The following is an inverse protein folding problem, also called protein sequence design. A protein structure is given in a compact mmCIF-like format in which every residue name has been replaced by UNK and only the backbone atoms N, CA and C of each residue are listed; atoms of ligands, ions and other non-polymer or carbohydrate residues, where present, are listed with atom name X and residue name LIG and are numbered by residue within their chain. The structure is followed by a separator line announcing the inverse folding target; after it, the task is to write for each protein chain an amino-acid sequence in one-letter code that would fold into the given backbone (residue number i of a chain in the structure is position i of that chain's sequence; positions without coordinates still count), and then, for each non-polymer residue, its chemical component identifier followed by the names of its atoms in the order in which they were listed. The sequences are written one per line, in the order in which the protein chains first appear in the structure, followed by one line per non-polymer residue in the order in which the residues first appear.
data_IF_524522799672
#
_entry.id   IF_524522799672
#
_cell.length_a   1.000
_cell.length_b   1.000
_cell.length_c   1.000
_cell.angle_alpha   90.00
_cell.angle_beta   90.00
_cell.angle_gamma   90.00
#
_symmetry.space_group_name_H-M   'P 1'
#
loop_
_entity.id
_entity.type
_entity.pdbx_description
1 polymer ?
#
# COMPACT_ATOMS: atom_id res chain seq x y z
N UNK A 1 -19.43 30.17 -18.02
CA UNK A 1 -19.44 30.23 -17.08
C UNK A 1 -20.86 29.67 -16.14
N UNK A 2 -20.31 28.19 -15.20
CA UNK A 2 -21.65 27.96 -14.95
C UNK A 2 -22.74 26.54 -15.78
N UNK A 3 -22.39 25.76 -15.34
CA UNK A 3 -22.98 24.99 -14.41
C UNK A 3 -22.93 23.32 -14.99
N UNK A 4 -22.50 22.48 -13.58
CA UNK A 4 -23.02 21.00 -12.93
C UNK A 4 -22.42 20.75 -11.90
N UNK A 5 -23.48 21.11 -11.19
CA UNK A 5 -23.31 20.60 -9.57
C UNK A 5 -24.49 19.33 -9.70
N UNK A 6 -24.17 18.09 -9.03
CA UNK A 6 -25.55 17.17 -9.17
C UNK A 6 -25.08 16.17 -8.02
N UNK A 7 -26.06 16.89 -7.43
CA UNK A 7 -27.03 16.10 -6.22
C UNK A 7 -26.73 15.20 -5.82
N UNK A 8 -25.93 15.41 -4.27
CA UNK A 8 -25.71 13.95 -3.31
C UNK A 8 -27.24 14.28 -2.01
N UNK A 9 -28.26 13.92 -2.89
CA UNK A 9 -29.42 13.55 -1.83
C UNK A 9 -30.78 13.14 -2.61
N UNK A 10 -30.60 11.90 -2.27
CA UNK A 10 -31.58 11.03 -2.31
C UNK A 10 -31.01 9.67 -2.02
N UNK A 11 -31.36 9.42 -0.59
CA UNK A 11 -31.34 7.91 -0.15
C UNK A 11 -31.80 8.42 1.85
N UNK A 12 -32.84 9.08 2.36
CA UNK A 12 -33.50 8.94 3.24
C UNK A 12 -34.37 9.13 3.34
N UNK A 13 -35.73 8.26 3.62
CA UNK A 13 -36.92 8.66 4.22
C UNK A 13 -37.34 6.52 3.76
N UNK A 14 -38.35 5.98 4.85
CA UNK A 14 -38.83 4.64 4.83
C UNK A 14 -38.01 3.51 5.32
N UNK A 15 -38.08 2.37 6.97
CA UNK A 15 -39.41 3.14 7.14
C UNK A 15 -39.26 2.49 8.87
N UNK A 16 -40.02 3.24 9.95
CA UNK A 16 -39.72 2.48 11.04
C UNK A 16 -40.66 1.04 11.19
N UNK A 17 -40.12 0.09 11.56
CA UNK A 17 -40.71 -1.38 12.08
C UNK A 17 -41.07 -1.64 13.99
N UNK A 18 -41.71 -2.23 14.14
CA UNK A 18 -42.11 -2.04 15.74
C UNK A 18 -41.21 -2.62 16.25
N UNK A 19 -41.12 -1.90 17.68
CA UNK A 19 -40.10 -2.83 18.91
C UNK A 19 -41.14 -4.29 18.85
N UNK A 20 -40.21 -5.10 19.15
CA UNK A 20 -40.67 -6.40 20.26
C UNK A 20 -39.82 -6.42 20.68
N UNK A 21 -39.60 -6.55 22.21
CA UNK A 21 -38.65 -7.13 23.34
C UNK A 21 -38.99 -8.18 23.39
N UNK A 22 -37.81 -9.13 22.71
CA UNK A 22 -37.62 -10.42 22.75
C UNK A 22 -36.40 -10.39 23.92
N UNK A 23 -36.75 -10.62 25.05
CA UNK A 23 -35.66 -11.56 26.06
C UNK A 23 -34.31 -12.21 25.28
N UNK A 24 -33.21 -11.29 25.56
CA UNK A 24 -32.03 -11.83 24.79
C UNK A 24 -31.25 -12.67 25.99
N UNK A 25 -31.61 -13.49 26.37
CA UNK A 25 -30.71 -14.10 27.78
C UNK A 25 -29.05 -13.89 27.67
N UNK A 26 -28.87 -13.50 29.09
CA UNK A 26 -27.32 -12.89 29.06
C UNK A 26 -26.57 -14.13 29.39
N UNK A 27 -26.02 -15.05 28.52
CA UNK A 27 -25.38 -16.27 29.03
C UNK A 27 -23.97 -15.43 28.43
N UNK A 28 -23.43 -14.86 29.20
CA UNK A 28 -21.40 -14.42 29.63
C UNK A 28 -20.86 -16.15 28.92
N UNK A 29 -20.50 -16.44 28.04
CA UNK A 29 -19.66 -17.52 27.27
C UNK A 29 -18.84 -17.28 26.11
N UNK A 30 -17.68 -17.37 26.09
CA UNK A 30 -16.61 -17.34 25.10
C UNK A 30 -16.51 -15.86 24.29
N UNK A 31 -15.37 -15.07 24.80
CA UNK A 31 -14.73 -14.38 24.55
C UNK A 31 -14.05 -14.97 23.02
N UNK A 32 -14.42 -15.24 22.13
CA UNK A 32 -14.25 -16.16 20.61
C UNK A 32 -13.01 -15.35 20.60
N UNK A 33 -11.73 -15.52 20.96
CA UNK A 33 -10.48 -15.78 20.63
C UNK A 33 -10.17 -15.30 18.98
N UNK A 34 -10.66 -14.79 18.21
CA UNK A 34 -11.07 -14.42 16.68
C UNK A 34 -9.03 -14.62 16.24
N UNK A 35 -8.90 -15.70 15.82
CA UNK A 35 -8.25 -16.24 15.00
C UNK A 35 -7.73 -15.61 13.67
N UNK A 36 -7.57 -14.92 13.39
CA UNK A 36 -8.32 -13.88 12.07
C UNK A 36 -7.06 -12.95 11.62
N UNK A 37 -5.31 -13.24 12.04
CA UNK A 37 -4.78 -12.28 11.88
C UNK A 37 -3.42 -13.25 11.55
N UNK A 38 -2.57 -13.53 10.69
CA UNK A 38 -1.48 -14.28 10.34
C UNK A 38 -0.53 -13.21 10.34
N UNK A 39 -0.10 -13.31 11.83
CA UNK A 39 1.02 -12.38 12.16
C UNK A 39 2.47 -12.93 12.64
N UNK A 40 4.16 -11.72 12.02
CA UNK A 40 4.78 -13.19 11.75
C UNK A 40 5.37 -13.38 10.22
N UNK A 41 6.20 -13.80 10.15
CA UNK A 41 6.76 -14.55 8.71
C UNK A 41 5.91 -15.21 8.10
N UNK A 42 5.90 -14.69 6.98
CA UNK A 42 4.66 -15.07 5.95
C UNK A 42 6.24 -15.92 4.79
N UNK A 43 6.60 -17.04 5.04
CA UNK A 43 6.96 -17.78 4.09
C UNK A 43 6.32 -18.04 2.32
N UNK A 44 7.22 -17.69 1.65
CA UNK A 44 7.00 -17.92 0.44
C UNK A 44 8.07 -18.40 -0.73
N UNK A 45 7.56 -19.23 -1.66
CA UNK A 45 8.81 -19.03 -2.47
C UNK A 45 9.44 -17.93 -3.22
N UNK A 46 10.27 -17.20 -3.17
CA UNK A 46 10.43 -15.88 -3.84
C UNK A 46 11.04 -16.09 -4.82
N UNK A 47 11.79 -16.64 -5.48
CA UNK A 47 11.95 -16.70 -6.61
C UNK A 47 11.11 -17.65 -7.89
N UNK A 48 10.30 -18.43 -7.38
CA UNK A 48 8.69 -18.39 -8.13
C UNK A 48 7.87 -17.48 -8.33
N UNK A 49 7.84 -16.76 -7.18
CA UNK A 49 7.02 -15.49 -6.93
C UNK A 49 7.28 -14.75 -7.97
N UNK A 50 8.45 -14.31 -7.54
CA UNK A 50 8.70 -13.08 -8.69
C UNK A 50 9.32 -13.17 -10.14
N UNK A 51 9.12 -14.75 -10.62
CA UNK A 51 9.32 -14.80 -12.13
C UNK A 51 7.60 -15.23 -12.27
N UNK A 52 6.50 -15.74 -11.42
CA UNK A 52 5.09 -15.28 -11.87
C UNK A 52 4.76 -14.25 -11.95
N UNK A 53 5.40 -13.09 -11.37
CA UNK A 53 4.57 -11.78 -11.69
C UNK A 53 5.57 -10.56 -11.91
N UNK A 54 6.75 -11.04 -12.13
CA UNK A 54 7.87 -9.61 -12.93
C UNK A 54 8.78 -10.39 -13.78
N UNK A 55 8.80 -11.28 -14.31
CA UNK A 55 8.91 -12.56 -15.62
C UNK A 55 9.55 -11.73 -16.48
N UNK A 56 9.02 -10.70 -16.83
CA UNK A 56 9.22 -9.42 -17.76
C UNK A 56 8.33 -10.30 -19.30
N UNK A 57 7.22 -11.10 -19.28
CA UNK A 57 5.99 -10.93 -19.79
C UNK A 57 4.80 -10.29 -19.61
N UNK A 58 5.14 -9.19 -19.62
CA UNK A 58 4.03 -8.24 -19.26
C UNK A 58 3.13 -8.37 -20.24
N UNK A 59 1.21 -8.60 -19.26
CA UNK A 59 0.69 -8.65 -19.81
C UNK A 59 -0.15 -7.76 -20.58
N UNK A 60 -0.16 -6.28 -20.45
CA UNK A 60 -0.29 -5.44 -21.59
C UNK A 60 0.65 -4.72 -22.06
N UNK A 61 0.88 -4.34 -23.26
CA UNK A 61 2.42 -3.64 -23.93
C UNK A 61 2.24 -2.26 -23.31
N UNK A 62 3.58 -1.52 -23.23
CA UNK A 62 3.48 -0.28 -23.17
C UNK A 62 2.89 0.50 -24.38
N UNK A 63 2.94 2.06 -24.24
CA UNK A 63 2.44 3.05 -25.35
C UNK A 63 3.87 3.11 -25.86
N UNK A 64 4.34 3.22 -27.24
CA UNK A 64 5.13 4.03 -27.57
C UNK A 64 5.22 5.68 -27.20
N UNK A 65 6.01 6.73 -27.29
CA UNK A 65 5.47 8.36 -26.73
C UNK A 65 4.99 8.65 -27.90
N UNK A 66 4.88 7.91 -29.34
CA UNK A 66 4.13 8.80 -30.42
C UNK A 66 2.51 8.86 -30.01
N UNK A 67 2.53 7.38 -29.32
CA UNK A 67 0.74 7.09 -28.82
C UNK A 67 0.19 7.27 -27.89
N UNK A 68 1.38 8.36 -26.88
CA UNK A 68 0.55 9.25 -25.81
C UNK A 68 -0.65 10.34 -26.10
N UNK A 69 -1.98 10.14 -25.37
CA UNK A 69 -2.72 11.46 -25.52
C UNK A 69 -1.83 12.18 -25.05
N UNK A 70 -2.87 13.41 -24.97
CA UNK A 70 -2.19 14.77 -24.25
C UNK A 70 -2.17 14.50 -23.12
N UNK A 71 -3.23 13.95 -22.37
CA UNK A 71 -3.38 13.51 -21.42
C UNK A 71 -2.18 12.91 -20.47
N UNK A 72 -1.85 11.94 -21.30
CA UNK A 72 -0.40 10.81 -20.85
C UNK A 72 0.55 11.93 -20.95
N UNK A 73 0.68 12.59 -21.64
CA UNK A 73 2.00 13.08 -22.16
C UNK A 73 2.06 14.66 -20.51
N UNK A 74 0.89 14.91 -20.48
CA UNK A 74 1.20 15.95 -19.05
C UNK A 74 1.78 15.03 -17.95
N UNK A 75 0.84 13.92 -17.66
CA UNK A 75 1.31 12.94 -16.92
C UNK A 75 2.83 12.63 -17.05
N UNK A 76 3.57 12.29 -18.31
CA UNK A 76 4.89 12.14 -18.43
C UNK A 76 5.43 12.92 -17.69
N UNK A 77 5.54 14.33 -18.41
CA UNK A 77 6.29 15.84 -17.58
C UNK A 77 6.18 15.73 -16.52
N UNK A 78 4.90 15.64 -15.68
CA UNK A 78 5.00 15.29 -13.81
C UNK A 78 5.87 14.48 -13.70
N UNK A 79 5.90 13.16 -14.36
CA UNK A 79 7.09 11.86 -13.34
C UNK A 79 8.19 12.43 -13.93
N UNK A 80 8.74 13.30 -15.00
CA UNK A 80 10.13 13.14 -15.18
C UNK A 80 10.22 14.42 -14.04
N UNK A 81 9.68 15.46 -13.67
CA UNK A 81 9.78 16.68 -12.74
C UNK A 81 10.12 16.05 -10.89
N UNK A 82 9.47 15.09 -10.79
CA UNK A 82 9.21 14.26 -9.54
C UNK A 82 10.31 13.36 -9.58
N UNK A 83 10.53 12.43 -10.29
CA UNK A 83 11.90 11.19 -10.45
C UNK A 83 12.95 11.61 -10.77
N UNK A 84 13.40 12.68 -11.48
CA UNK A 84 14.31 14.11 -12.02
C UNK A 84 14.69 12.77 -13.10
N UNK A 85 15.36 13.16 -14.40
CA UNK A 85 16.07 13.19 -15.47
C UNK A 85 16.67 12.06 -15.52
N UNK A 86 16.36 10.70 -15.15
CA UNK A 86 16.42 9.57 -16.29
C UNK A 86 16.27 9.90 -17.59
N UNK A 87 17.80 9.89 -17.91
CA UNK A 87 18.09 9.84 -19.36
C UNK A 87 16.72 9.53 -20.50
N UNK A 88 16.40 8.40 -19.96
CA UNK A 88 15.79 7.76 -20.87
C UNK A 88 13.89 7.74 -20.41
N UNK A 89 13.18 8.97 -20.99
CA UNK A 89 12.22 8.76 -20.94
C UNK A 89 11.36 8.42 -19.70
N UNK A 90 9.96 8.13 -19.90
CA UNK A 90 9.61 7.70 -19.08
C UNK A 90 9.26 5.75 -18.84
N UNK A 91 9.52 5.28 -18.18
CA UNK A 91 10.10 3.81 -17.98
C UNK A 91 8.58 3.01 -18.36
N UNK A 92 8.91 2.06 -19.23
CA UNK A 92 8.04 1.23 -20.04
C UNK A 92 6.77 0.97 -18.88
N UNK A 93 7.18 0.41 -17.69
CA UNK A 93 5.83 0.15 -16.72
C UNK A 93 4.88 1.14 -16.69
N UNK A 94 4.84 2.45 -16.71
CA UNK A 94 4.21 4.11 -16.43
C UNK A 94 3.84 4.09 -17.92
N UNK A 95 4.37 3.88 -18.74
CA UNK A 95 3.77 3.67 -20.19
C UNK A 95 2.31 3.15 -20.88
N UNK A 96 2.78 2.02 -19.82
CA UNK A 96 1.71 0.93 -19.61
C UNK A 96 -0.02 1.65 -19.31
N UNK A 97 0.61 2.47 -18.13
CA UNK A 97 -0.67 2.69 -17.27
C UNK A 97 -1.18 4.01 -18.12
N UNK A 98 -0.60 4.57 -19.38
CA UNK A 98 -1.33 5.82 -19.81
C UNK A 98 -2.24 5.15 -20.54
N UNK A 99 -2.50 3.81 -21.04
CA UNK A 99 -3.55 3.25 -21.75
C UNK A 99 -4.49 3.88 -20.57
N UNK A 100 -4.89 4.01 -19.33
CA UNK A 100 -6.13 4.38 -18.39
C UNK A 100 -5.41 5.78 -17.91
N UNK A 101 -5.41 7.07 -18.60
CA UNK A 101 -4.54 7.98 -18.02
C UNK A 101 -4.85 8.72 -16.82
N UNK A 102 -6.73 8.78 -16.21
CA UNK A 102 -7.36 8.86 -14.94
C UNK A 102 -6.98 8.71 -14.43
N UNK A 103 -6.93 6.80 -14.09
CA UNK A 103 -6.79 6.49 -13.12
C UNK A 103 -5.61 6.62 -12.72
N UNK A 104 -4.26 6.35 -13.58
CA UNK A 104 -3.01 6.19 -13.31
C UNK A 104 -2.67 7.86 -12.60
N UNK A 105 -3.20 8.99 -12.93
CA UNK A 105 -3.40 10.33 -12.47
C UNK A 105 -3.85 10.06 -11.01
N UNK A 106 -4.90 9.70 -11.01
CA UNK A 106 -5.00 9.18 -9.20
C UNK A 106 -4.89 8.92 -8.38
N UNK A 107 -4.07 7.53 -9.02
CA UNK A 107 -2.93 6.82 -8.14
C UNK A 107 -1.85 7.73 -7.72
N UNK A 108 -1.26 7.95 -8.63
CA UNK A 108 -0.16 8.74 -9.01
C UNK A 108 0.12 10.04 -7.85
N UNK A 109 -1.47 10.65 -8.23
CA UNK A 109 -1.82 11.63 -6.83
C UNK A 109 -1.71 11.25 -5.41
N UNK A 110 -2.29 10.48 -4.98
CA UNK A 110 -2.03 9.59 -3.65
C UNK A 110 -0.98 9.25 -3.22
N UNK A 111 -0.35 8.92 -3.84
CA UNK A 111 1.33 8.14 -4.03
C UNK A 111 2.10 9.29 -3.83
N UNK A 112 2.24 10.49 -4.64
CA UNK A 112 2.83 11.73 -4.11
C UNK A 112 2.51 12.14 -2.92
N UNK A 113 1.19 12.43 -2.58
CA UNK A 113 0.62 13.56 -1.14
C UNK A 113 1.18 11.92 -0.27
N UNK A 114 1.02 11.23 0.19
CA UNK A 114 1.26 10.15 0.95
C UNK A 114 3.44 10.35 1.19
N UNK A 115 3.75 9.99 0.04
CA UNK A 115 5.30 10.16 0.40
C UNK A 115 5.90 12.06 0.33
N UNK A 116 5.31 12.87 -0.14
CA UNK A 116 5.69 14.07 0.14
C UNK A 116 5.08 15.21 0.92
N UNK A 117 3.75 14.81 0.94
CA UNK A 117 2.88 15.85 2.33
C UNK A 117 2.90 15.19 3.39
N UNK A 118 2.98 13.25 3.25
CA UNK A 118 2.43 12.66 4.25
C UNK A 118 3.06 12.90 5.18
N UNK A 119 2.23 12.70 6.67
CA UNK A 119 2.45 13.13 8.09
C UNK A 119 2.90 11.86 9.06
N UNK A 120 2.80 10.55 8.56
CA UNK A 120 3.78 9.28 9.17
C UNK A 120 5.38 9.71 9.11
N UNK A 121 5.81 9.17 9.65
CA UNK A 121 7.76 9.57 10.16
C UNK A 121 7.95 8.89 8.97
N UNK A 122 9.22 9.48 7.85
CA UNK A 122 9.55 8.67 6.96
C UNK A 122 10.17 8.01 7.03
N UNK A 123 10.57 7.22 8.17
CA UNK A 123 11.35 5.76 8.55
C UNK A 123 10.04 5.18 9.08
N UNK A 124 9.29 5.51 9.22
CA UNK A 124 8.00 4.33 9.72
C UNK A 124 6.92 4.30 8.38
N UNK A 125 6.88 5.09 7.69
CA UNK A 125 6.08 4.95 6.24
C UNK A 125 6.96 4.03 5.67
N UNK A 126 8.19 4.10 5.29
CA UNK A 126 8.88 2.82 4.73
C UNK A 126 9.05 1.46 5.18
N UNK A 127 8.69 1.56 6.67
CA UNK A 127 8.25 0.16 7.86
C UNK A 127 7.19 -0.47 6.92
N UNK A 128 5.76 0.88 7.01
CA UNK A 128 4.75 0.21 6.28
C UNK A 128 4.49 -0.25 5.35
N UNK A 129 5.61 0.57 4.02
CA UNK A 129 5.23 0.20 2.68
C UNK A 129 5.97 -1.22 2.14
N UNK A 130 7.22 -1.43 3.08
CA UNK A 130 8.34 -2.94 2.97
C UNK A 130 7.46 -4.19 3.51
N UNK A 131 6.52 -3.65 4.63
CA UNK A 131 5.92 -4.75 5.06
C UNK A 131 4.69 -5.24 4.23
N UNK A 132 3.86 -4.45 3.95
CA UNK A 132 2.85 -4.37 2.68
C UNK A 132 3.29 -4.90 1.31
N UNK A 133 4.39 -4.74 0.53
CA UNK A 133 5.25 -4.95 -0.20
C UNK A 133 5.44 -6.55 0.16
N UNK A 134 5.78 -7.41 1.13
CA UNK A 134 6.17 -8.04 1.42
C UNK A 134 5.20 -9.34 1.58
N UNK A 135 3.93 -8.70 2.33
CA UNK A 135 2.67 -9.46 2.47
C UNK A 135 1.69 -9.64 1.40
N UNK A 136 1.52 -8.83 0.59
CA UNK A 136 1.14 -8.62 -1.39
C UNK A 136 1.99 -9.21 -1.97
N UNK A 137 3.52 -9.48 -1.36
CA UNK A 137 4.43 -10.58 -2.38
C UNK A 137 4.84 -9.55 -3.67
N UNK A 138 5.18 -8.56 -3.59
CA UNK A 138 5.01 -7.40 -4.82
C UNK A 138 6.44 -7.00 -4.74
N UNK A 139 7.45 -7.88 -5.40
CA UNK A 139 8.75 -7.77 -5.90
C UNK A 139 9.21 -6.41 -5.86
N UNK A 140 8.48 -5.44 -7.33
CA UNK A 140 8.87 -4.62 -7.81
C UNK A 140 8.23 -3.49 -6.30
N UNK A 141 7.49 -3.09 -5.46
CA UNK A 141 7.72 -2.42 -4.50
C UNK A 141 8.45 -2.65 -3.68
N UNK A 142 8.97 -4.02 -3.24
CA UNK A 142 10.16 -4.06 -2.28
C UNK A 142 11.11 -3.71 -2.53
N UNK A 143 11.51 -3.74 -3.98
CA UNK A 143 13.13 -3.79 -4.53
C UNK A 143 12.97 -1.81 -4.61
N UNK A 144 11.87 -1.03 -5.15
CA UNK A 144 11.76 -0.25 -5.09
C UNK A 144 12.34 0.90 -3.54
N UNK A 145 11.46 0.21 -2.99
CA UNK A 145 11.15 0.65 -1.24
C UNK A 145 12.45 0.50 -0.17
N UNK A 146 13.27 -0.77 -0.15
CA UNK A 146 14.10 -0.93 0.16
C UNK A 146 15.33 -0.29 -0.34
N UNK A 147 15.45 0.68 -1.27
CA UNK A 147 16.67 1.31 -1.72
C UNK A 147 16.42 2.92 -0.90
N UNK A 148 14.58 2.71 -0.91
CA UNK A 148 14.46 4.32 -0.14
C UNK A 148 14.40 4.12 1.04
N UNK A 149 13.53 3.01 2.03
CA UNK A 149 14.13 2.39 3.18
C UNK A 149 15.53 3.05 4.09
N UNK A 150 16.28 2.43 3.17
CA UNK A 150 17.89 2.57 3.76
C UNK A 150 18.33 4.54 3.60
N UNK A 151 17.54 4.77 2.87
CA UNK A 151 18.24 6.08 2.04
C UNK A 151 17.74 7.21 3.87
N UNK A 152 16.49 6.48 4.50
CA UNK A 152 15.69 7.33 5.21
C UNK A 152 15.69 6.84 6.74
N UNK A 153 16.85 5.69 6.67
CA UNK A 153 17.39 5.60 8.07
C UNK A 153 16.91 4.18 8.43
N UNK A 154 16.58 3.20 7.85
CA UNK A 154 16.19 1.53 7.85
C UNK A 154 17.40 1.04 7.96
N UNK A 155 18.03 0.16 8.68
CA UNK A 155 19.21 -0.34 8.48
C UNK A 155 18.77 -1.77 7.84
N UNK A 156 20.25 -2.52 7.52
CA UNK A 156 19.91 -3.86 6.93
C UNK A 156 19.34 -5.18 7.51
N UNK A 157 19.27 -5.04 9.17
CA UNK A 157 18.88 -5.70 10.10
C UNK A 157 17.67 -5.23 9.57
N UNK A 158 17.27 -4.37 9.52
CA UNK A 158 15.54 -3.69 10.06
C UNK A 158 14.87 -4.43 9.08
N UNK A 159 15.31 -4.05 7.81
CA UNK A 159 14.48 -4.26 6.16
C UNK A 159 14.74 -6.01 6.38
N UNK A 160 15.79 -6.69 6.78
CA UNK A 160 15.40 -8.12 7.13
C UNK A 160 14.32 -8.77 8.08
N UNK A 161 14.43 -7.78 9.31
CA UNK A 161 13.00 -7.98 10.28
C UNK A 161 12.22 -7.72 9.84
N UNK A 162 11.96 -6.92 8.88
CA UNK A 162 10.41 -6.58 8.26
C UNK A 162 9.68 -7.42 7.82
N UNK A 163 10.68 -8.68 6.87
CA UNK A 163 10.27 -9.80 6.35
C UNK A 163 9.37 -10.80 7.48
N UNK A 164 10.19 -11.28 8.48
CA UNK A 164 9.48 -11.81 9.84
C UNK A 164 8.56 -10.95 10.54
N UNK A 165 8.42 -10.05 10.03
CA UNK A 165 6.95 -8.85 11.02
C UNK A 165 7.09 -8.64 11.89
N UNK A 166 6.31 -8.33 12.64
CA UNK A 166 5.77 -7.75 13.93
C UNK A 166 6.50 -8.73 15.09
N UNK A 167 5.91 -10.37 15.00
CA UNK A 167 6.65 -11.31 16.03
C UNK A 167 8.16 -10.95 15.68
N UNK A 168 8.79 -10.36 15.24
CA UNK A 168 9.76 -10.62 14.72
C UNK A 168 10.96 -9.92 16.21
N UNK A 169 12.27 -10.79 17.51
CA UNK A 169 12.47 -9.79 17.83
C UNK A 169 13.51 -8.69 17.66
N UNK A 170 13.69 -7.42 18.34
CA UNK A 170 14.11 -6.49 18.53
C UNK A 170 13.45 -5.43 18.30
N UNK A 171 12.14 -5.35 17.66
CA UNK A 171 11.48 -4.16 17.65
C UNK A 171 11.09 -3.64 18.78
N UNK A 172 11.40 -2.16 19.28
CA UNK A 172 10.46 -1.50 20.36
C UNK A 172 9.20 -1.89 20.07
N UNK A 173 8.40 -1.39 21.17
CA UNK A 173 6.51 -1.53 21.22
C UNK A 173 6.46 -0.88 20.26
N UNK A 174 6.58 0.42 19.87
CA UNK A 174 5.79 1.41 18.66
C UNK A 174 5.76 0.46 17.24
N UNK A 175 7.48 0.27 17.29
CA UNK A 175 7.78 -0.15 15.92
C UNK A 175 7.09 -1.91 15.40
N UNK A 176 6.71 -2.41 16.45
CA UNK A 176 6.10 -3.44 16.77
C UNK A 176 4.50 -3.32 16.31
N UNK A 177 3.99 -2.23 17.00
CA UNK A 177 2.54 -1.70 16.70
C UNK A 177 2.24 -1.23 15.28
N UNK A 178 3.17 -0.31 14.58
CA UNK A 178 3.29 -0.28 13.04
C UNK A 178 2.87 -1.66 12.22
N UNK A 179 4.12 -2.33 12.07
CA UNK A 179 3.73 -3.73 11.71
C UNK A 179 3.24 -4.27 11.92
N UNK A 180 2.13 -4.56 13.14
CA UNK A 180 1.59 -5.35 13.63
C UNK A 180 0.18 -4.61 12.57
N UNK A 181 -0.01 -3.20 12.89
CA UNK A 181 -0.88 -2.55 12.14
C UNK A 181 -1.37 -2.70 10.42
N UNK A 182 0.14 -2.57 9.65
CA UNK A 182 -0.43 -3.43 8.65
C UNK A 182 -0.85 -4.76 8.25
N UNK A 183 -0.14 -5.82 9.35
CA UNK A 183 -0.63 -7.07 9.20
C UNK A 183 -2.19 -7.20 9.46
N UNK A 184 -3.08 -6.76 10.34
CA UNK A 184 -3.93 -6.96 10.69
C UNK A 184 -4.71 -5.70 9.68
N UNK A 185 -4.32 -4.90 9.64
CA UNK A 185 -5.05 -4.11 8.04
C UNK A 185 -4.99 -5.54 6.33
N UNK A 186 -3.67 -5.75 6.40
CA UNK A 186 -3.85 -6.63 5.15
C UNK A 186 -4.58 -7.83 6.03
N UNK A 187 -4.72 -8.33 6.53
CA UNK A 187 -5.85 -9.82 6.64
C UNK A 187 -7.30 -9.32 7.52
N UNK A 188 -7.45 -8.22 8.24
CA UNK A 188 -8.51 -8.42 8.37
C UNK A 188 -9.39 -6.86 8.47
N UNK A 189 -8.76 -6.38 7.22
CA UNK A 189 -9.15 -5.03 7.16
C UNK A 189 -9.63 -3.71 7.93
N UNK A 190 -8.95 -4.52 9.17
CA UNK A 190 -9.09 -3.45 10.48
C UNK A 190 -7.77 -2.99 11.41
N UNK A 191 -7.88 -2.02 12.26
CA UNK A 191 -6.52 -2.35 13.05
C UNK A 191 -7.31 -2.66 14.21
N UNK A 192 -6.86 -3.68 15.27
CA UNK A 192 -7.20 -3.89 16.57
C UNK A 192 -7.21 -2.54 17.60
N UNK A 193 -8.27 -2.96 18.64
CA UNK A 193 -8.19 -1.69 20.19
C UNK A 193 -6.67 -1.40 20.42
N UNK A 194 -6.17 -2.79 20.79
CA UNK A 194 -4.86 -2.70 21.15
C UNK A 194 -3.53 -1.69 20.39
N UNK A 195 -3.40 -2.46 19.00
CA UNK A 195 -3.13 -2.08 18.43
C UNK A 195 -2.69 -0.36 17.97
N UNK A 196 -4.36 0.06 18.11
CA UNK A 196 -4.50 1.55 18.10
C UNK A 196 -3.89 1.79 19.21
N UNK A 197 -4.38 1.70 20.65
CA UNK A 197 -3.62 1.96 21.92
C UNK A 197 -2.62 2.42 21.50
N UNK A 198 -1.69 1.58 21.27
CA UNK A 198 -0.33 1.65 21.16
C UNK A 198 0.41 2.94 20.00
N UNK A 199 -0.35 2.65 18.68
CA UNK A 199 0.34 3.38 18.03
C UNK A 199 0.04 5.04 18.23
N UNK A 200 -1.75 5.62 18.71
CA UNK A 200 -2.05 6.62 19.40
C UNK A 200 -1.70 7.07 20.33
N UNK A 201 -0.16 6.53 21.38
CA UNK A 201 0.42 7.15 22.02
C UNK A 201 1.59 7.92 21.37
N UNK A 202 2.03 7.46 20.38
CA UNK A 202 2.70 8.66 19.65
C UNK A 202 2.27 8.82 18.02
N UNK A 203 1.51 8.81 17.78
CA UNK A 203 0.95 9.09 16.41
C UNK A 203 -0.16 9.91 16.79
N UNK A 204 -0.05 11.10 16.02
CA UNK A 204 -1.45 12.00 15.98
C UNK A 204 -2.46 11.45 14.97
N UNK A 205 -4.08 12.35 15.34
CA UNK A 205 -5.05 11.72 14.71
C UNK A 205 -4.64 11.44 13.09
N UNK A 206 -4.33 12.83 12.52
CA UNK A 206 -3.84 12.70 10.95
C UNK A 206 -2.70 11.57 10.58
N UNK A 207 -1.90 10.84 11.37
CA UNK A 207 -0.98 9.77 10.98
C UNK A 207 -2.02 8.50 11.33
N UNK A 208 -2.63 8.21 12.06
CA UNK A 208 -3.50 8.00 12.77
C UNK A 208 -4.45 7.35 11.28
N UNK A 209 -4.92 8.33 10.60
CA UNK A 209 -6.08 8.43 9.41
C UNK A 209 -5.18 7.60 8.67
N UNK A 210 -3.51 8.58 8.13
CA UNK A 210 -2.87 7.74 7.31
C UNK A 210 -2.52 6.33 7.31
N UNK A 211 -2.00 5.69 8.08
CA UNK A 211 -1.87 4.56 8.21
C UNK A 211 -2.42 3.39 7.18
N UNK A 212 -4.03 3.55 7.48
CA UNK A 212 -4.75 2.97 6.41
C UNK A 212 -4.70 3.77 5.21
N UNK A 213 -4.09 4.53 4.83
CA UNK A 213 -4.58 5.23 3.55
C UNK A 213 -3.52 4.40 2.64
N UNK A 214 -2.04 4.48 3.53
CA UNK A 214 -0.38 3.97 2.93
C UNK A 214 -0.48 2.38 2.33
N UNK A 215 -1.05 1.77 3.64
CA UNK A 215 -1.64 0.45 3.63
C UNK A 215 -2.47 0.24 2.06
N UNK A 216 -3.50 0.85 1.78
CA UNK A 216 -4.03 0.41 0.89
C UNK A 216 -4.21 1.02 -0.52
N UNK A 217 -3.01 2.27 -0.55
CA UNK A 217 -2.62 2.75 -1.64
C UNK A 217 -1.38 1.82 -2.32
N UNK A 218 -0.48 0.88 -1.66
CA UNK A 218 0.61 0.08 -1.82
C UNK A 218 -0.01 -1.07 -2.38
N UNK A 219 -1.20 -1.73 -1.43
CA UNK A 219 -2.25 -2.82 -1.82
C UNK A 219 -2.50 -2.96 -3.44
N UNK A 220 -3.34 -1.50 -3.49
CA UNK A 220 -3.67 -0.93 -4.97
C UNK A 220 -2.76 -1.55 -5.56
N UNK A 221 -1.77 -0.89 -5.42
CA UNK A 221 -0.33 -1.06 -6.71
C UNK A 221 0.59 -1.88 -6.98
N UNK A 222 0.31 -2.36 -5.67
CA UNK A 222 1.01 -4.09 -6.00
C UNK A 222 -0.51 -5.16 -6.59
N UNK A 223 -1.84 -4.59 -6.54
CA UNK A 223 -2.23 -6.11 -7.17
C UNK A 223 -2.10 -5.25 -8.80
N UNK A 224 -2.11 -3.96 -9.04
CA UNK A 224 -2.13 -3.39 -10.56
C UNK A 224 -0.99 -4.32 -11.06
N UNK A 225 0.24 -3.59 -10.24
CA UNK A 225 1.27 -4.31 -10.55
C UNK A 225 2.19 -6.02 -11.29
N UNK A 226 1.23 -6.76 -10.10
CA UNK A 226 1.77 -8.18 -10.10
C UNK A 226 0.75 -8.72 -11.10
N UNK A 227 -0.63 -7.73 -11.20
CA UNK A 227 -1.39 -8.33 -12.62
C UNK A 227 -1.33 -7.90 -13.66
N UNK A 228 -0.80 -7.42 -14.02
CA UNK A 228 0.29 -6.70 -15.47
C UNK A 228 1.24 -7.41 -15.61
N UNK A 229 1.82 -7.68 -14.21
CA UNK A 229 3.47 -8.32 -15.04
C UNK A 229 4.83 -7.47 -15.01
N UNK A 230 4.47 -6.45 -14.53
CA UNK A 230 5.56 -5.31 -14.21
C UNK A 230 6.79 -5.55 -14.40
N UNK A 231 7.56 -5.98 -15.29
CA UNK A 231 8.91 -6.20 -14.91
C UNK A 231 9.88 -5.22 -13.79
N UNK A 232 10.85 -5.27 -12.91
CA UNK A 232 11.66 -4.97 -12.51
C UNK A 232 11.99 -3.96 -13.33
N UNK A 233 12.49 -2.51 -12.66
CA UNK A 233 13.70 -1.66 -13.02
C UNK A 233 14.62 -1.89 -13.14
N UNK A 234 15.31 -0.94 -13.97
CA UNK A 234 16.87 -1.32 -13.97
C UNK A 234 17.40 -1.01 -12.37
N UNK A 235 18.82 -1.95 -12.04
CA UNK A 235 19.04 -1.58 -10.42
C UNK A 235 18.15 -1.63 -9.58
N UNK A 236 16.90 -2.17 -9.46
CA UNK A 236 15.95 -2.91 -8.63
C UNK A 236 15.78 -4.60 -8.91
N UNK A 237 16.45 -5.00 -7.72
CA UNK A 237 17.35 -6.17 -7.46
C UNK A 237 15.66 -7.01 -6.89
N UNK A 238 14.63 -6.39 -6.69
CA UNK A 238 13.18 -7.14 -6.40
C UNK A 238 13.50 -7.78 -4.90
N UNK A 239 12.98 -9.03 -4.91
CA UNK A 239 13.08 -9.85 -3.19
C UNK A 239 14.58 -9.93 -2.81
N UNK A 240 15.39 -10.31 -3.66
CA UNK A 240 16.77 -9.66 -3.87
C UNK A 240 17.75 -9.13 -2.84
N UNK A 241 17.09 -8.11 -2.62
CA UNK A 241 17.23 -6.69 -1.84
C UNK A 241 16.75 -7.08 -0.28
N UNK A 242 17.32 -7.86 -0.01
CA UNK A 242 17.63 -7.87 2.00
C UNK A 242 19.43 -7.26 2.70
#
# INVERSE_FOLDING_TARGET
MRILALNLAAALTCATAPANAGQLDNKEGDCMTSERIQTGATPFDLEAREAQVASGNQRIAPLEPSEFSEEARQIATELQAFFGSREEGVPKTFATMFKHPGLYRGQMQLGLELNQNGSLPPREREMVILRTAWLVRSPFEWGEHVMYGRKLGLSSEEIERITQGSSAPGWNEHDRAVLRGVEELIGDHAVSDETWEILSRNWTEQQLIELPGVVGSYTLTAMIYNSLRFGLLEGNEGFSQR
#
